data_IF_966451000191
#
_entry.id   IF_966451000191
#
_cell.length_a   1.000
_cell.length_b   1.000
_cell.length_c   1.000
_cell.angle_alpha   90.00
_cell.angle_beta   90.00
_cell.angle_gamma   90.00
#
_symmetry.space_group_name_H-M   'P 1'
#
loop_
_entity.id
_entity.type
_entity.pdbx_description
1 polymer ?
#
# COMPACT_ATOMS: atom_id res chain seq x y z
N UNK A 1 70.91 -48.44 -62.60
CA UNK A 1 69.83 -49.33 -61.70
C UNK A 1 69.40 -48.91 -60.92
N UNK A 2 68.06 -48.20 -61.39
CA UNK A 2 67.16 -47.85 -60.21
C UNK A 2 66.31 -48.76 -60.09
N UNK A 3 66.32 -49.75 -58.73
CA UNK A 3 65.17 -50.63 -57.81
C UNK A 3 63.93 -49.53 -58.05
N UNK A 4 63.05 -50.62 -58.70
CA UNK A 4 61.25 -50.15 -58.10
C UNK A 4 60.81 -50.62 -56.75
N UNK A 5 60.75 -49.19 -55.42
CA UNK A 5 60.28 -49.52 -54.26
C UNK A 5 58.75 -49.62 -54.66
N UNK A 6 58.33 -50.35 -53.93
CA UNK A 6 56.69 -50.69 -53.77
C UNK A 6 55.74 -49.86 -52.58
N UNK A 7 55.20 -48.88 -53.55
CA UNK A 7 54.22 -48.35 -52.76
C UNK A 7 53.36 -48.93 -51.89
N UNK A 8 53.44 -49.23 -50.74
CA UNK A 8 52.19 -49.98 -49.74
C UNK A 8 51.40 -48.60 -49.77
N UNK A 9 50.30 -48.58 -49.87
CA UNK A 9 49.11 -47.77 -49.48
C UNK A 9 48.68 -47.33 -48.05
N UNK A 10 48.96 -46.20 -47.62
CA UNK A 10 49.16 -45.78 -46.18
C UNK A 10 47.68 -45.45 -45.44
N UNK A 11 46.67 -46.16 -44.53
CA UNK A 11 45.95 -46.31 -44.09
C UNK A 11 45.23 -44.60 -43.98
N UNK A 12 44.02 -44.34 -44.18
CA UNK A 12 43.69 -43.00 -43.84
C UNK A 12 43.12 -42.70 -42.51
N UNK A 13 43.63 -42.00 -41.98
CA UNK A 13 42.78 -41.44 -40.41
C UNK A 13 41.85 -41.80 -40.05
N UNK A 14 41.99 -42.12 -38.66
CA UNK A 14 40.48 -42.58 -38.16
C UNK A 14 39.76 -41.15 -37.93
N UNK A 15 38.50 -41.05 -38.69
CA UNK A 15 37.29 -39.94 -38.16
C UNK A 15 37.27 -40.15 -36.83
N UNK A 16 37.29 -38.70 -35.81
CA UNK A 16 36.96 -39.00 -34.62
C UNK A 16 35.23 -39.17 -34.47
N UNK A 17 35.41 -40.23 -33.35
CA UNK A 17 34.16 -40.75 -33.16
C UNK A 17 32.95 -39.70 -32.92
N UNK A 18 32.06 -40.19 -33.70
CA UNK A 18 30.77 -39.05 -33.42
C UNK A 18 30.47 -39.46 -32.49
N UNK A 19 30.46 -39.22 -31.21
CA UNK A 19 29.40 -39.77 -30.11
C UNK A 19 27.98 -39.87 -30.07
N UNK A 20 27.78 -40.56 -29.63
CA UNK A 20 26.54 -41.46 -29.75
C UNK A 20 25.59 -40.39 -29.13
N UNK A 21 23.87 -41.10 -29.61
CA UNK A 21 23.02 -40.35 -29.38
C UNK A 21 22.44 -40.09 -28.10
N UNK A 22 23.04 -41.22 -27.21
CA UNK A 22 22.66 -41.88 -25.07
C UNK A 22 23.99 -40.34 -25.21
N UNK A 23 24.96 -40.64 -24.92
CA UNK A 23 26.45 -39.54 -25.15
C UNK A 23 25.78 -38.44 -25.05
N UNK A 24 25.26 -37.62 -26.06
CA UNK A 24 24.75 -36.49 -26.30
C UNK A 24 23.81 -36.18 -25.39
N UNK A 25 23.01 -36.71 -25.21
CA UNK A 25 21.84 -36.49 -24.02
C UNK A 25 22.41 -36.58 -22.92
N UNK A 26 23.19 -37.15 -22.27
CA UNK A 26 24.23 -37.06 -20.85
C UNK A 26 24.83 -35.64 -20.78
N UNK A 27 25.56 -35.48 -21.96
CA UNK A 27 26.19 -34.31 -21.68
C UNK A 27 25.24 -33.13 -22.08
N UNK A 28 24.37 -32.81 -22.37
CA UNK A 28 23.17 -31.44 -22.71
C UNK A 28 22.42 -31.83 -20.88
N UNK A 29 22.43 -32.90 -20.52
CA UNK A 29 21.57 -32.93 -18.98
C UNK A 29 22.67 -32.48 -18.49
N UNK A 30 24.10 -32.58 -17.93
CA UNK A 30 25.37 -31.67 -17.27
C UNK A 30 25.25 -30.39 -17.16
N UNK A 31 24.94 -29.99 -18.80
CA UNK A 31 24.78 -28.74 -18.99
C UNK A 31 23.52 -28.14 -18.40
N UNK A 32 21.97 -28.88 -18.62
CA UNK A 32 21.19 -28.44 -18.07
C UNK A 32 21.03 -28.70 -16.44
N UNK A 33 21.86 -28.86 -15.63
CA UNK A 33 22.07 -29.09 -14.36
C UNK A 33 22.87 -28.12 -13.88
N UNK A 34 24.15 -27.77 -14.68
CA UNK A 34 24.70 -26.79 -14.33
C UNK A 34 24.21 -25.34 -14.38
N UNK A 35 23.77 -25.05 -15.64
CA UNK A 35 22.57 -24.08 -15.82
C UNK A 35 21.33 -23.88 -14.61
N UNK A 36 20.98 -24.75 -14.45
CA UNK A 36 19.53 -24.63 -13.45
C UNK A 36 20.92 -24.22 -12.41
N UNK A 37 21.67 -24.84 -11.91
CA UNK A 37 22.33 -24.26 -10.62
C UNK A 37 22.99 -23.00 -10.81
N UNK A 38 23.21 -22.13 -11.85
CA UNK A 38 23.49 -21.12 -11.95
C UNK A 38 22.28 -19.68 -12.04
N UNK A 39 21.19 -20.57 -12.47
CA UNK A 39 20.10 -19.48 -12.17
C UNK A 39 19.74 -19.45 -10.70
N UNK A 40 19.46 -21.25 -10.20
CA UNK A 40 19.03 -20.99 -8.50
C UNK A 40 20.37 -20.01 -7.95
N UNK A 41 21.66 -20.06 -7.96
CA UNK A 41 22.49 -18.76 -7.61
C UNK A 41 22.22 -17.24 -7.91
N UNK A 42 21.99 -17.41 -9.05
CA UNK A 42 21.21 -15.68 -9.50
C UNK A 42 20.39 -15.66 -8.77
N UNK A 43 18.91 -16.30 -8.27
CA UNK A 43 18.25 -15.90 -7.95
C UNK A 43 18.21 -15.94 -6.52
N UNK A 44 19.10 -16.38 -5.56
CA UNK A 44 19.77 -16.48 -4.37
C UNK A 44 19.90 -15.02 -4.27
N UNK A 45 20.91 -14.43 -5.22
CA UNK A 45 21.79 -13.10 -5.53
C UNK A 45 20.70 -12.47 -5.53
N UNK A 46 19.68 -12.21 -6.03
CA UNK A 46 18.63 -11.23 -6.81
C UNK A 46 18.40 -11.02 -5.44
N UNK A 47 17.64 -12.76 -4.57
CA UNK A 47 17.19 -11.82 -3.65
C UNK A 47 17.76 -11.76 -2.15
N UNK A 48 19.06 -11.95 -1.87
CA UNK A 48 19.95 -11.32 -1.19
C UNK A 48 20.16 -9.82 -1.35
N UNK A 49 20.50 -9.51 -3.06
CA UNK A 49 20.39 -7.80 -2.90
C UNK A 49 19.47 -7.29 -3.21
N UNK A 50 18.11 -7.88 -3.51
CA UNK A 50 16.39 -7.11 -2.93
C UNK A 50 16.54 -6.60 -1.62
N UNK A 51 17.04 -8.22 -0.52
CA UNK A 51 17.14 -8.04 0.83
C UNK A 51 17.91 -6.40 1.08
N UNK A 52 18.57 -6.76 0.51
CA UNK A 52 19.80 -5.39 0.88
C UNK A 52 19.46 -4.02 0.31
N UNK A 53 18.55 -3.63 -0.45
CA UNK A 53 18.29 -3.11 -1.27
C UNK A 53 16.77 -2.75 -0.43
N UNK A 54 15.99 -3.37 0.71
CA UNK A 54 14.96 -3.19 1.47
C UNK A 54 15.54 -1.96 2.34
N UNK A 55 15.07 -1.22 2.09
CA UNK A 55 15.35 0.07 3.27
C UNK A 55 14.73 0.10 3.91
N UNK A 56 14.81 -1.13 5.00
CA UNK A 56 13.84 -1.32 6.66
C UNK A 56 14.29 -0.19 7.65
N UNK A 57 13.24 0.35 7.89
CA UNK A 57 13.69 1.48 8.45
C UNK A 57 13.36 1.33 10.44
N UNK A 58 14.18 1.15 11.10
CA UNK A 58 14.46 0.82 12.26
C UNK A 58 14.48 2.04 13.29
N UNK A 59 13.45 1.78 14.37
CA UNK A 59 13.05 2.54 15.67
C UNK A 59 14.00 2.32 16.70
N UNK A 60 15.22 2.73 16.86
CA UNK A 60 16.79 2.57 17.45
C UNK A 60 16.21 3.18 18.87
N UNK A 61 15.73 4.38 19.34
CA UNK A 61 15.81 5.30 20.29
C UNK A 61 14.40 6.05 20.14
N UNK A 62 13.75 5.81 21.32
CA UNK A 62 12.51 6.35 21.87
C UNK A 62 12.93 7.18 23.07
N UNK A 63 12.52 8.51 23.71
CA UNK A 63 12.69 9.37 25.02
C UNK A 63 11.33 9.52 25.07
N UNK A 64 11.13 9.57 26.28
CA UNK A 64 9.48 10.19 26.74
C UNK A 64 10.05 10.99 28.12
N UNK A 65 8.84 11.57 28.59
CA UNK A 65 9.08 12.03 29.79
C UNK A 65 9.04 11.06 31.17
N UNK A 66 9.26 11.74 31.82
CA UNK A 66 9.67 10.98 33.47
C UNK A 66 8.46 10.11 33.74
N UNK A 67 7.21 11.63 33.71
CA UNK A 67 5.82 11.44 34.64
C UNK A 67 5.16 10.57 33.14
N UNK A 68 5.70 9.93 31.95
CA UNK A 68 4.86 8.74 31.63
C UNK A 68 5.10 7.82 31.90
N UNK A 69 6.51 7.33 32.18
CA UNK A 69 6.95 6.57 32.52
C UNK A 69 6.54 6.01 33.94
N UNK A 70 6.31 6.77 35.34
CA UNK A 70 5.61 6.68 35.83
C UNK A 70 4.20 6.15 35.93
N UNK A 71 3.35 6.94 34.56
CA UNK A 71 2.04 6.19 34.27
C UNK A 71 1.96 4.74 33.73
N UNK A 72 3.38 4.29 33.31
CA UNK A 72 3.24 2.91 32.36
C UNK A 72 3.97 2.72 30.75
N UNK A 73 4.04 4.44 30.44
CA UNK A 73 4.40 4.33 28.97
C UNK A 73 5.47 4.66 29.17
N UNK A 74 6.18 3.54 29.25
CA UNK A 74 7.82 3.61 28.91
C UNK A 74 8.68 3.60 27.73
N UNK A 75 10.08 3.72 27.40
CA UNK A 75 10.35 4.18 26.36
C UNK A 75 9.88 2.94 25.50
N UNK A 76 10.22 1.70 25.64
CA UNK A 76 9.65 0.43 25.11
C UNK A 76 7.99 0.37 24.59
N UNK A 77 7.26 0.20 25.46
CA UNK A 77 6.18 0.87 25.29
C UNK A 77 5.48 1.69 24.41
N UNK A 78 6.26 3.10 24.39
CA UNK A 78 6.04 3.79 23.29
C UNK A 78 6.60 3.53 21.97
N UNK A 79 7.59 2.86 21.89
CA UNK A 79 8.31 2.45 20.44
C UNK A 79 7.17 1.23 19.85
N UNK A 80 7.01 0.31 20.62
CA UNK A 80 5.47 -0.41 20.48
C UNK A 80 4.21 0.17 20.05
N UNK A 81 3.57 1.24 20.90
CA UNK A 81 2.61 2.12 20.33
C UNK A 81 3.05 2.75 18.93
N UNK A 82 3.96 3.26 18.62
CA UNK A 82 4.56 3.70 17.27
C UNK A 82 4.27 2.57 16.04
N UNK A 83 4.90 1.92 16.52
CA UNK A 83 4.78 0.63 15.92
C UNK A 83 3.68 -0.01 15.32
N UNK A 84 2.93 -0.17 16.47
CA UNK A 84 1.11 -0.55 16.09
C UNK A 84 0.09 0.86 15.75
N UNK A 85 0.99 1.67 15.74
CA UNK A 85 0.19 3.21 15.11
C UNK A 85 0.44 3.20 13.53
N UNK A 86 1.44 2.68 13.27
CA UNK A 86 2.37 2.58 11.99
C UNK A 86 1.37 1.16 11.30
N UNK A 87 1.65 0.31 11.71
CA UNK A 87 0.48 -1.06 11.36
C UNK A 87 -1.01 -0.87 11.19
N UNK A 88 -1.52 -0.12 11.74
CA UNK A 88 -2.81 0.12 12.05
C UNK A 88 -3.40 1.46 11.09
N UNK A 89 -2.35 2.17 10.87
CA UNK A 89 -2.89 3.35 9.59
C UNK A 89 -2.40 1.99 8.10
N UNK A 90 -1.04 1.51 8.04
CA UNK A 90 -1.39 0.75 7.06
C UNK A 90 -2.25 -0.31 6.96
N UNK A 91 -2.97 -0.68 7.89
CA UNK A 91 -3.83 -1.81 7.89
C UNK A 91 -5.66 -0.80 7.07
N UNK A 92 -5.67 0.03 7.80
CA UNK A 92 -6.42 1.14 7.73
C UNK A 92 -6.64 1.61 6.43
N UNK A 93 -5.67 1.75 5.45
CA UNK A 93 -5.51 2.55 4.19
C UNK A 93 -5.44 1.26 3.51
N UNK A 94 -4.65 -0.26 4.24
CA UNK A 94 -4.29 -1.08 2.67
C UNK A 94 -5.22 -2.56 2.97
N UNK A 95 -6.13 -2.48 3.98
CA UNK A 95 -7.12 -3.82 3.91
C UNK A 95 -8.38 -3.13 3.22
N UNK A 96 -8.31 -1.90 2.41
CA UNK A 96 -8.53 -1.71 0.96
C UNK A 96 -7.68 -1.84 -0.28
N UNK A 97 -6.45 -1.12 0.29
CA UNK A 97 -5.94 -0.51 -1.07
C UNK A 97 -4.09 -1.37 -0.47
N UNK A 98 -3.40 -2.61 -1.59
CA UNK A 98 -2.22 -2.51 -1.76
C UNK A 98 -1.70 -3.44 -0.56
N UNK A 99 -1.27 -4.92 -0.43
CA UNK A 99 -0.50 -5.93 0.68
C UNK A 99 0.90 -5.68 -0.22
N UNK A 100 1.54 -4.79 -0.11
CA UNK A 100 3.11 -4.53 -0.25
C UNK A 100 3.92 -3.53 0.40
N UNK A 101 4.72 -3.17 1.65
CA UNK A 101 5.16 -2.78 2.07
C UNK A 101 5.75 -2.79 3.53
N UNK A 102 4.83 -3.25 4.18
CA UNK A 102 5.15 -3.51 5.84
C UNK A 102 5.01 -4.73 6.44
N UNK A 103 6.29 -5.25 6.95
CA UNK A 103 5.65 -6.81 7.89
C UNK A 103 5.81 -5.97 8.72
N UNK A 104 5.57 -6.83 10.13
CA UNK A 104 5.50 -7.00 11.42
C UNK A 104 5.94 -8.34 12.21
N UNK A 105 6.78 -8.44 13.42
CA UNK A 105 8.10 -9.15 13.70
C UNK A 105 7.04 -10.75 14.51
N UNK A 106 5.50 -10.20 14.00
CA UNK A 106 4.92 -11.59 14.90
C UNK A 106 4.66 -12.51 13.90
N UNK A 107 4.42 -12.00 12.70
CA UNK A 107 4.45 -12.92 11.42
C UNK A 107 5.56 -13.86 11.08
N UNK A 108 6.68 -13.02 11.76
CA UNK A 108 8.07 -13.52 11.30
C UNK A 108 8.35 -14.89 12.58
N UNK A 109 7.48 -14.79 13.87
CA UNK A 109 7.52 -16.01 14.49
C UNK A 109 6.74 -17.48 14.34
N UNK A 110 5.48 -17.10 13.67
CA UNK A 110 4.35 -17.91 13.20
C UNK A 110 5.63 -18.57 11.70
N UNK A 111 6.33 -18.25 11.08
CA UNK A 111 7.24 -19.44 9.64
C UNK A 111 8.57 -19.36 9.98
N UNK A 112 8.50 -19.60 11.70
CA UNK A 112 9.47 -20.14 11.95
C UNK A 112 9.40 -22.04 12.84
N UNK A 113 8.95 -22.45 11.65
CA UNK A 113 8.48 -24.16 11.57
C UNK A 113 9.85 -24.55 11.37
N UNK A 114 11.29 -24.15 12.41
CA UNK A 114 11.48 -25.70 13.09
C UNK A 114 12.27 -25.94 13.56
N UNK A 115 12.50 -26.81 14.15
CA UNK A 115 13.58 -27.33 15.52
C UNK A 115 14.57 -26.83 15.77
N UNK A 116 14.33 -26.94 17.53
CA UNK A 116 15.32 -27.44 19.01
C UNK A 116 16.70 -27.82 18.06
N UNK A 117 18.01 -27.56 18.00
CA UNK A 117 18.76 -28.19 17.77
C UNK A 117 19.80 -27.95 16.48
N UNK A 118 20.89 -27.41 16.25
CA UNK A 118 21.97 -27.09 15.17
C UNK A 118 21.49 -26.16 13.73
N UNK A 119 21.93 -25.47 13.99
CA UNK A 119 22.47 -24.33 12.34
C UNK A 119 21.80 -22.82 12.36
N UNK A 120 22.42 -21.96 11.98
CA UNK A 120 22.44 -20.66 12.28
C UNK A 120 21.66 -20.11 11.33
N UNK A 121 21.05 -19.31 11.35
CA UNK A 121 19.90 -18.42 10.24
C UNK A 121 20.88 -17.99 9.66
N UNK A 122 20.66 -17.93 7.94
CA UNK A 122 21.13 -16.88 6.91
C UNK A 122 20.63 -15.93 7.18
N UNK A 123 20.08 -15.41 8.03
CA UNK A 123 19.48 -13.57 7.82
C UNK A 123 20.85 -13.62 9.09
N UNK A 124 20.96 -13.94 10.14
CA UNK A 124 22.22 -13.67 10.64
C UNK A 124 23.94 -13.78 10.18
N UNK A 125 23.82 -14.76 9.33
CA UNK A 125 25.45 -14.62 8.45
C UNK A 125 24.85 -13.76 7.40
N UNK A 126 23.91 -13.28 6.78
CA UNK A 126 23.74 -12.21 5.76
C UNK A 126 24.07 -10.39 6.48
N UNK A 127 23.67 -10.40 8.25
CA UNK A 127 23.99 -10.06 8.78
C UNK A 127 25.54 -9.42 9.58
N UNK A 128 26.28 -10.52 10.02
CA UNK A 128 27.65 -10.08 9.99
C UNK A 128 28.34 -10.19 8.69
N UNK A 129 28.08 -10.61 7.49
CA UNK A 129 28.84 -10.18 6.86
C UNK A 129 28.48 -9.38 6.32
N UNK A 130 27.48 -8.54 5.79
CA UNK A 130 27.01 -7.01 5.47
C UNK A 130 27.77 -5.81 6.78
N UNK A 131 27.61 -6.34 8.07
CA UNK A 131 28.61 -5.48 8.94
C UNK A 131 29.72 -5.36 8.75
N UNK A 132 30.06 -6.65 8.87
CA UNK A 132 32.52 -6.64 8.02
C UNK A 132 32.77 -6.34 6.65
N UNK A 133 31.91 -6.10 5.68
CA UNK A 133 31.90 -5.52 4.47
C UNK A 133 31.63 -4.08 4.29
N UNK A 134 30.83 -3.22 5.44
CA UNK A 134 30.22 -1.86 5.38
C UNK A 134 29.44 -1.98 4.79
N UNK A 135 28.27 -2.97 4.27
CA UNK A 135 27.49 -2.47 3.44
C UNK A 135 26.25 -3.04 4.14
N UNK A 136 25.36 -2.31 4.62
CA UNK A 136 24.10 -2.37 4.92
C UNK A 136 23.79 -1.46 6.68
N UNK A 137 23.42 0.08 5.97
CA UNK A 137 23.13 0.86 7.16
C UNK A 137 21.13 0.56 6.95
N UNK A 138 20.60 0.40 8.12
CA UNK A 138 18.83 0.58 8.22
C UNK A 138 19.25 1.83 8.56
N UNK A 139 18.23 2.66 8.00
CA UNK A 139 17.77 3.80 8.18
C UNK A 139 16.80 3.90 9.90
N UNK A 140 18.01 4.94 10.31
CA UNK A 140 17.79 5.01 11.46
C UNK A 140 16.57 5.70 12.05
N UNK A 141 15.43 5.48 13.19
CA UNK A 141 14.56 6.10 13.45
C UNK A 141 14.83 6.75 14.76
N UNK A 142 14.90 7.76 15.11
CA UNK A 142 14.79 8.47 16.55
C UNK A 142 13.67 9.32 16.91
N UNK A 143 12.77 8.95 17.87
CA UNK A 143 11.38 9.26 18.43
C UNK A 143 11.83 10.01 19.69
N UNK A 144 11.83 11.37 19.73
CA UNK A 144 11.74 12.19 21.30
C UNK A 144 10.43 12.89 21.32
N UNK A 145 9.79 12.37 22.67
CA UNK A 145 8.30 13.50 22.98
C UNK A 145 9.05 14.08 24.42
N UNK A 146 8.77 15.25 24.25
CA UNK A 146 9.17 15.91 25.70
C UNK A 146 8.21 17.00 25.88
N UNK A 147 7.75 17.24 27.08
CA UNK A 147 7.16 18.83 27.48
C UNK A 147 7.29 19.70 27.34
N UNK A 148 6.80 20.40 26.51
CA UNK A 148 6.93 22.07 26.49
C UNK A 148 6.08 22.97 27.29
N UNK A 149 5.17 22.76 28.03
CA UNK A 149 4.41 22.89 28.94
C UNK A 149 3.00 22.01 29.34
N UNK A 150 2.52 21.92 30.39
CA UNK A 150 1.28 21.35 30.59
C UNK A 150 0.33 21.23 29.95
N UNK A 151 0.16 21.86 28.76
CA UNK A 151 -0.80 21.79 27.85
C UNK A 151 -0.52 21.67 26.33
N UNK A 152 1.42 21.26 26.30
CA UNK A 152 1.62 20.89 24.67
C UNK A 152 3.35 19.73 24.98
N UNK A 153 2.97 19.16 24.52
CA UNK A 153 4.05 18.05 23.89
C UNK A 153 4.68 18.54 22.61
N UNK A 154 5.95 18.52 22.76
CA UNK A 154 6.31 18.11 21.09
C UNK A 154 6.81 16.93 20.92
N UNK A 155 6.73 16.32 19.86
CA UNK A 155 7.00 14.86 18.93
C UNK A 155 7.89 15.24 18.18
N UNK A 156 9.11 14.72 18.04
CA UNK A 156 10.42 15.13 17.60
C UNK A 156 10.81 13.33 17.11
N UNK A 157 10.89 13.92 15.60
CA UNK A 157 11.29 12.58 14.55
C UNK A 157 12.33 12.55 14.20
N UNK A 158 13.75 12.30 14.28
CA UNK A 158 14.64 12.13 13.36
C UNK A 158 14.84 10.43 12.57
N UNK A 159 15.24 10.87 11.00
CA UNK A 159 15.46 9.96 10.44
C UNK A 159 16.61 10.27 9.66
N UNK A 160 17.82 8.66 9.94
CA UNK A 160 18.84 9.17 8.68
C UNK A 160 19.00 9.52 7.15
N UNK A 161 19.49 10.41 6.89
CA UNK A 161 19.67 10.89 5.37
C UNK A 161 18.29 11.86 5.48
N UNK A 162 17.43 12.45 6.39
CA UNK A 162 16.43 13.51 6.39
C UNK A 162 16.13 14.08 7.32
N UNK A 163 15.51 15.36 7.13
CA UNK A 163 15.08 16.94 8.03
C UNK A 163 14.36 15.51 9.31
N UNK A 164 14.55 16.77 9.88
CA UNK A 164 14.47 16.44 11.37
C UNK A 164 12.75 16.88 11.29
N UNK A 165 12.08 16.19 11.45
CA UNK A 165 10.36 16.55 11.56
C UNK A 165 10.16 17.17 13.46
N UNK A 166 9.46 18.37 13.65
CA UNK A 166 8.69 18.41 14.84
C UNK A 166 7.32 18.73 14.77
N UNK A 167 6.68 17.96 15.90
CA UNK A 167 5.79 18.60 15.75
C UNK A 167 5.14 18.96 17.41
N UNK A 168 3.85 20.20 17.05
CA UNK A 168 3.73 20.78 18.92
C UNK A 168 2.11 20.22 18.75
N UNK A 169 2.16 18.92 19.53
CA UNK A 169 0.73 18.31 20.09
C UNK A 169 0.20 18.82 21.43
N UNK A 170 -0.84 19.79 21.08
CA UNK A 170 -1.67 19.87 22.62
C UNK A 170 -2.48 18.99 22.88
N UNK A 171 -2.43 19.31 24.24
CA UNK A 171 -2.90 18.83 24.96
C UNK A 171 -4.18 18.54 25.78
N UNK A 172 -5.20 17.92 25.16
CA UNK A 172 -6.16 18.17 25.47
C UNK A 172 -6.83 17.16 26.86
N UNK A 173 -7.23 17.56 27.75
CA UNK A 173 -7.60 17.13 28.68
C UNK A 173 -8.65 16.24 28.82
N UNK A 174 -9.19 16.79 28.02
CA UNK A 174 -11.09 15.90 27.97
C UNK A 174 -10.76 15.10 26.96
N UNK A 175 -9.46 14.36 25.94
CA UNK A 175 -9.68 13.73 25.15
C UNK A 175 -9.66 12.24 26.41
N UNK A 176 -10.31 11.12 25.50
CA UNK A 176 -10.77 9.83 26.06
C UNK A 176 -8.92 9.37 26.02
N UNK A 177 -8.11 9.87 25.41
CA UNK A 177 -7.02 8.86 24.53
C UNK A 177 -5.91 10.06 25.79
N UNK A 178 -5.00 8.74 26.08
CA UNK A 178 -3.88 9.69 27.10
C UNK A 178 -2.74 10.10 26.40
N UNK A 179 -2.59 11.24 26.47
CA UNK A 179 -1.35 12.25 25.94
C UNK A 179 0.38 11.68 25.20
N UNK A 180 0.20 10.33 25.47
CA UNK A 180 1.44 9.29 25.20
C UNK A 180 0.58 8.49 23.95
N UNK A 181 -0.27 8.08 23.70
CA UNK A 181 -1.04 7.60 22.83
C UNK A 181 -1.71 8.29 21.24
N UNK A 182 -2.04 10.07 21.97
CA UNK A 182 -1.69 11.52 20.73
C UNK A 182 -0.54 11.21 20.37
N UNK A 183 0.91 11.16 21.24
CA UNK A 183 2.23 11.72 20.72
C UNK A 183 2.65 10.55 20.01
N UNK A 184 2.15 9.00 20.48
CA UNK A 184 2.70 8.10 19.61
C UNK A 184 2.01 7.98 18.21
N UNK A 185 0.56 8.16 17.79
CA UNK A 185 -0.27 8.42 16.65
C UNK A 185 0.41 9.72 15.80
N UNK A 186 0.97 11.00 16.18
CA UNK A 186 1.82 12.02 15.27
C UNK A 186 3.28 11.42 14.98
N UNK A 187 3.84 10.56 15.92
CA UNK A 187 5.48 10.18 15.64
C UNK A 187 4.99 9.44 14.36
N UNK A 188 4.00 8.55 14.05
CA UNK A 188 3.82 7.53 13.38
C UNK A 188 3.63 8.52 12.02
N UNK A 189 2.61 9.43 11.91
CA UNK A 189 2.64 10.19 11.15
C UNK A 189 3.67 11.25 10.79
N UNK A 190 4.62 11.49 11.59
CA UNK A 190 5.63 11.98 10.90
C UNK A 190 6.76 10.77 10.37
N UNK A 191 6.63 9.94 11.04
CA UNK A 191 7.51 8.97 10.01
C UNK A 191 6.80 8.31 8.95
N UNK A 192 5.95 8.38 8.34
CA UNK A 192 5.20 8.39 7.24
C UNK A 192 5.08 9.06 5.67
N UNK A 193 5.46 10.80 6.86
CA UNK A 193 5.47 12.06 6.23
C UNK A 193 6.56 11.67 5.33
N UNK A 194 7.73 11.30 5.85
CA UNK A 194 9.16 11.05 5.58
C UNK A 194 10.11 9.53 4.42
N UNK A 195 9.07 8.65 5.03
CA UNK A 195 9.24 7.02 4.42
C UNK A 195 8.21 6.54 3.90
N UNK A 196 7.01 6.91 3.87
CA UNK A 196 5.97 6.98 2.63
C UNK A 196 4.62 7.90 2.40
N UNK A 197 5.13 9.34 1.82
CA UNK A 197 4.00 10.18 2.05
C UNK A 197 3.06 9.66 1.75
N UNK A 198 3.10 8.68 0.15
CA UNK A 198 1.73 8.62 -0.50
C UNK A 198 1.15 7.74 0.20
N UNK A 199 1.19 7.04 1.30
CA UNK A 199 0.19 5.95 2.72
C UNK A 199 -0.21 7.39 3.17
N UNK A 200 0.59 8.41 3.74
CA UNK A 200 0.39 9.72 4.86
C UNK A 200 -0.64 10.41 3.93
N UNK A 201 -0.90 10.36 3.26
CA UNK A 201 -1.72 11.30 1.93
C UNK A 201 -3.09 10.20 1.75
N UNK A 202 -2.96 9.25 1.00
CA UNK A 202 -4.10 8.31 1.69
C UNK A 202 -4.89 8.39 3.20
N UNK A 203 -4.36 8.32 4.22
CA UNK A 203 -4.39 8.32 5.73
C UNK A 203 -4.97 9.26 5.66
N UNK A 204 -4.95 10.86 5.14
CA UNK A 204 -5.63 11.87 5.59
C UNK A 204 -6.61 11.95 4.62
N UNK A 205 -6.83 11.57 3.69
CA UNK A 205 -7.79 11.81 2.46
C UNK A 205 -8.92 10.83 3.11
N UNK A 206 -8.23 9.40 2.92
CA UNK A 206 -9.81 8.09 3.55
C UNK A 206 -9.91 8.01 5.06
N UNK A 207 -9.10 8.45 5.80
CA UNK A 207 -9.65 8.04 7.55
C UNK A 207 -10.24 9.39 7.86
N UNK A 208 -9.04 10.54 8.03
CA UNK A 208 -9.37 11.83 7.97
C UNK A 208 -10.38 12.97 7.71
N UNK A 209 -10.77 11.84 6.21
CA UNK A 209 -10.89 13.21 5.49
C UNK A 209 -10.49 14.62 5.70
N UNK A 210 -9.47 14.64 5.61
CA UNK A 210 -8.64 16.28 5.70
C UNK A 210 -7.67 16.31 4.37
N UNK A 211 -8.62 17.48 3.40
CA UNK A 211 -8.26 17.80 2.11
C UNK A 211 -6.75 18.78 2.28
N UNK A 212 -7.06 19.29 3.35
CA UNK A 212 -5.96 20.71 3.58
C UNK A 212 -4.26 20.08 3.44
N UNK A 213 -4.47 18.84 4.63
CA UNK A 213 -3.58 17.81 4.91
C UNK A 213 -2.95 16.93 3.64
N UNK A 214 -3.81 16.50 3.35
CA UNK A 214 -3.53 16.15 1.89
C UNK A 214 -2.77 16.57 0.58
N UNK A 215 -3.61 17.83 0.80
CA UNK A 215 -3.07 18.64 0.08
C UNK A 215 -1.42 18.62 -0.21
N UNK A 216 -1.24 19.04 1.63
CA UNK A 216 0.50 19.23 1.87
C UNK A 216 1.04 18.02 1.89
N UNK A 217 0.84 17.37 2.05
CA UNK A 217 1.78 15.61 1.55
C UNK A 217 1.28 16.06 -0.03
N UNK A 218 0.31 16.16 -1.27
CA UNK A 218 1.04 15.97 -2.60
C UNK A 218 1.83 16.96 -2.30
N UNK A 219 1.94 18.42 -2.24
CA UNK A 219 3.22 19.46 -2.28
C UNK A 219 4.40 18.98 -2.18
N UNK A 220 4.35 18.50 -0.68
CA UNK A 220 5.94 17.96 -0.31
C UNK A 220 6.07 16.55 -1.07
N UNK A 221 5.44 15.72 -1.73
CA UNK A 221 5.94 14.42 -2.91
C UNK A 221 6.31 15.39 -3.70
N UNK A 222 6.97 16.65 -4.64
CA UNK A 222 7.07 17.32 -5.38
C UNK A 222 8.33 18.04 -5.17
N UNK A 223 8.59 18.07 -3.63
CA UNK A 223 9.47 19.43 -3.55
C UNK A 223 10.71 18.21 -3.21
N UNK A 224 10.46 16.87 -2.74
CA UNK A 224 11.40 15.64 -2.92
C UNK A 224 12.41 15.23 -4.31
N UNK A 225 13.23 16.02 -4.72
CA UNK A 225 14.13 15.92 -6.03
C UNK A 225 14.98 14.32 -5.88
N UNK A 226 14.95 13.12 -6.75
CA UNK A 226 14.48 13.68 -8.26
C UNK A 226 13.03 13.05 -8.22
N UNK A 227 11.85 13.57 -8.99
CA UNK A 227 10.40 13.32 -8.94
C UNK A 227 10.08 12.44 -9.70
N UNK A 228 9.68 11.11 -9.99
CA UNK A 228 9.82 10.10 -11.03
C UNK A 228 8.26 10.74 -11.31
N UNK A 229 8.13 10.03 -13.10
CA UNK A 229 6.24 10.10 -13.21
C UNK A 229 5.64 9.61 -12.30
N UNK A 230 5.49 8.17 -11.56
CA UNK A 230 4.85 7.85 -10.73
C UNK A 230 4.23 8.68 -9.49
N UNK A 231 5.28 9.42 -9.04
CA UNK A 231 5.47 9.84 -7.84
C UNK A 231 4.75 11.36 -8.18
N UNK A 232 5.06 11.85 -9.07
CA UNK A 232 4.26 13.33 -9.85
C UNK A 232 2.91 12.55 -9.78
N UNK A 233 2.38 11.73 -10.74
CA UNK A 233 0.95 11.18 -10.53
C UNK A 233 0.13 11.16 -9.86
N UNK A 234 0.42 10.49 -8.63
CA UNK A 234 0.30 10.64 -7.44
C UNK A 234 -0.04 11.91 -6.84
N UNK A 235 0.90 12.80 -6.70
CA UNK A 235 1.22 13.85 -6.08
C UNK A 235 0.10 14.91 -6.88
N UNK A 236 -0.05 14.56 -7.58
CA UNK A 236 -1.50 15.44 -8.77
C UNK A 236 -2.49 14.90 -8.57
N UNK A 237 -2.73 13.67 -8.26
CA UNK A 237 -3.90 12.73 -8.26
C UNK A 237 -4.25 13.13 -6.28
N UNK A 238 -3.48 12.98 -5.63
CA UNK A 238 -4.16 13.86 -4.14
C UNK A 238 -4.41 14.90 -3.82
N UNK A 239 -3.63 15.85 -4.78
CA UNK A 239 -3.66 17.02 -4.23
C UNK A 239 -5.49 17.67 -5.29
N UNK A 240 -5.14 16.92 -6.44
CA UNK A 240 -6.96 16.86 -6.81
C UNK A 240 -8.22 16.36 -5.91
N UNK A 241 -8.01 15.72 -4.92
CA UNK A 241 -8.69 14.74 -4.78
C UNK A 241 -8.78 15.38 -2.90
N UNK A 242 -7.91 15.94 -2.59
CA UNK A 242 -7.73 17.18 -1.36
C UNK A 242 -8.46 17.93 -1.74
N UNK A 243 -8.69 18.80 -3.43
CA UNK A 243 -9.52 19.94 -3.72
C UNK A 243 -11.05 19.62 -3.13
N UNK A 244 -11.01 18.10 -3.41
CA UNK A 244 -12.30 17.37 -3.97
C UNK A 244 -13.19 17.20 -2.71
N UNK A 245 -12.23 16.52 -1.13
CA UNK A 245 -12.41 16.78 0.35
C UNK A 245 -12.99 18.28 0.60
N UNK A 246 -12.36 19.33 0.42
CA UNK A 246 -12.46 20.53 0.45
C UNK A 246 -13.89 21.33 -0.29
N UNK A 247 -14.49 20.53 -1.07
CA UNK A 247 -15.17 20.98 -1.87
C UNK A 247 -15.20 22.07 -2.91
N UNK A 248 -13.83 22.12 -3.80
CA UNK A 248 -13.04 22.99 -3.91
C UNK A 248 -13.12 22.44 -5.73
N UNK A 249 -14.04 22.22 -6.77
CA UNK A 249 -14.17 21.12 -7.46
C UNK A 249 -13.57 21.51 -8.64
N UNK A 250 -13.63 22.91 -8.80
CA UNK A 250 -13.04 23.65 -10.21
C UNK A 250 -11.58 24.19 -9.92
N UNK A 251 -11.06 23.57 -8.56
CA UNK A 251 -9.48 23.54 -8.59
C UNK A 251 -9.25 22.28 -8.55
N UNK A 252 -9.91 21.04 -7.95
CA UNK A 252 -9.38 19.81 -8.30
C UNK A 252 -9.39 19.52 -10.23
N UNK A 253 -10.20 19.72 -10.67
CA UNK A 253 -10.12 19.61 -12.42
C UNK A 253 -9.12 20.51 -12.36
N UNK A 254 -8.97 21.37 -12.37
CA UNK A 254 -7.58 22.13 -12.76
C UNK A 254 -6.26 21.63 -12.54
N UNK A 255 -6.15 20.94 -11.46
CA UNK A 255 -4.97 20.18 -10.71
C UNK A 255 -4.85 18.79 -11.51
N UNK A 256 -5.75 18.14 -11.59
CA UNK A 256 -5.73 17.09 -12.56
C UNK A 256 -5.56 16.90 -14.04
N UNK A 257 -5.87 18.24 -14.82
CA UNK A 257 -5.82 18.86 -16.08
C UNK A 257 -3.54 19.53 -15.91
N UNK A 258 -3.25 19.98 -14.98
CA UNK A 258 -2.24 20.56 -14.65
C UNK A 258 -1.11 19.46 -14.83
N UNK A 259 -1.54 18.14 -13.75
CA UNK A 259 -1.18 17.10 -14.42
C UNK A 259 -0.58 16.14 -15.48
N UNK A 260 -2.01 16.26 -16.58
CA UNK A 260 -1.99 15.82 -17.78
C UNK A 260 -1.54 16.16 -18.92
N UNK A 261 -0.94 17.46 -18.36
CA UNK A 261 -0.21 18.40 -19.89
C UNK A 261 1.13 17.81 -19.53
N UNK A 262 1.67 17.13 -18.66
CA UNK A 262 2.80 16.32 -18.47
C UNK A 262 3.40 15.29 -18.88
N UNK A 263 1.82 14.87 -18.06
CA UNK A 263 1.49 13.10 -18.20
C UNK A 263 0.73 13.05 -19.02
N UNK A 264 0.31 12.80 -20.44
CA UNK A 264 -1.27 13.00 -20.78
C UNK A 264 -1.52 12.09 -21.16
N UNK A 265 -0.55 10.61 -21.19
CA UNK A 265 -1.51 9.28 -21.04
C UNK A 265 -1.74 8.34 -19.68
N UNK A 266 -1.26 9.38 -18.42
CA UNK A 266 -0.95 8.83 -17.03
C UNK A 266 -3.06 8.37 -16.45
N UNK A 267 -3.15 6.99 -16.42
CA UNK A 267 -4.37 6.27 -16.28
C UNK A 267 -4.80 7.09 -14.85
N UNK A 268 -3.87 7.01 -13.51
CA UNK A 268 -4.49 7.81 -12.86
C UNK A 268 -4.62 9.11 -12.89
N UNK A 269 -4.10 10.15 -13.38
CA UNK A 269 -4.07 11.50 -13.67
C UNK A 269 -5.52 11.51 -14.34
N UNK A 270 -5.58 10.41 -15.53
CA UNK A 270 -6.96 10.89 -16.37
C UNK A 270 -7.96 10.32 -15.47
N UNK A 271 -8.35 9.43 -14.30
CA UNK A 271 -8.94 9.05 -13.65
C UNK A 271 -9.40 10.00 -12.28
N UNK A 272 -8.77 10.53 -11.80
CA UNK A 272 -8.57 11.69 -11.08
C UNK A 272 -9.69 12.71 -11.66
N UNK A 273 -9.35 13.36 -12.85
CA UNK A 273 -9.68 14.30 -13.89
C UNK A 273 -11.28 13.98 -14.10
N UNK A 274 -11.62 12.69 -14.45
CA UNK A 274 -13.13 12.11 -14.18
C UNK A 274 -13.48 13.01 -12.99
N UNK A 275 -12.87 11.90 -12.26
CA UNK A 275 -13.59 12.20 -10.92
C UNK A 275 -13.60 13.57 -9.85
N UNK A 276 -12.99 14.25 -10.79
CA UNK A 276 -12.73 15.92 -10.39
C UNK A 276 -14.41 16.36 -11.30
N UNK A 277 -14.46 16.28 -12.35
CA UNK A 277 -15.83 16.70 -13.16
C UNK A 277 -16.68 16.09 -12.68
N UNK A 278 -16.98 14.32 -12.09
CA UNK A 278 -18.04 13.88 -11.22
C UNK A 278 -18.13 14.58 -9.85
N UNK A 279 -17.37 14.82 -9.31
CA UNK A 279 -17.51 15.80 -7.72
C UNK A 279 -17.92 17.24 -7.94
N UNK A 280 -18.01 17.60 -9.04
CA UNK A 280 -18.34 19.15 -9.58
C UNK A 280 -20.01 18.97 -9.41
N UNK A 281 -20.52 17.43 -10.50
CA UNK A 281 -22.16 17.20 -10.65
C UNK A 281 -22.18 17.00 -12.40
N UNK A 282 -20.99 17.12 -13.09
CA UNK A 282 -21.18 17.01 -14.65
C UNK A 282 -21.06 15.19 -14.93
N UNK A 283 -22.00 14.91 -14.18
CA UNK A 283 -22.13 13.60 -14.09
C UNK A 283 -21.84 12.70 -15.75
N UNK A 284 -22.98 13.13 -17.30
CA UNK A 284 -22.66 13.05 -17.98
C UNK A 284 -21.36 12.96 -18.89
N UNK A 285 -20.40 14.30 -18.49
CA UNK A 285 -19.01 14.22 -19.06
C UNK A 285 -18.13 13.07 -18.09
N UNK A 286 -18.06 13.30 -16.72
CA UNK A 286 -17.71 12.35 -16.07
C UNK A 286 -17.75 10.67 -16.49
N UNK A 287 -18.89 10.07 -16.76
CA UNK A 287 -19.28 8.85 -17.51
C UNK A 287 -18.76 8.68 -18.78
N UNK A 288 -19.08 9.33 -19.48
CA UNK A 288 -18.28 9.60 -20.91
C UNK A 288 -16.53 9.17 -21.43
N UNK A 289 -16.09 10.45 -20.09
CA UNK A 289 -14.56 9.92 -19.97
C UNK A 289 -13.96 8.51 -19.45
N UNK A 290 -14.80 8.41 -18.37
CA UNK A 290 -14.67 7.15 -17.91
C UNK A 290 -14.52 5.86 -18.52
N UNK A 291 -15.69 6.03 -19.61
CA UNK A 291 -16.41 4.74 -20.80
C UNK A 291 -14.83 4.78 -21.23
N UNK A 292 -14.29 6.30 -22.20
CA UNK A 292 -12.99 6.05 -22.94
C UNK A 292 -11.60 5.47 -22.21
N UNK A 293 -11.90 5.39 -20.96
CA UNK A 293 -10.79 4.93 -20.40
C UNK A 293 -11.28 3.74 -20.05
N UNK A 294 -12.33 2.94 -20.37
CA UNK A 294 -12.61 1.15 -20.01
C UNK A 294 -11.39 0.17 -20.40
N UNK A 295 -11.61 0.41 -22.14
CA UNK A 295 -10.62 -0.40 -22.48
C UNK A 295 -9.19 -0.27 -23.05
N UNK A 296 -8.45 0.94 -21.99
CA UNK A 296 -7.25 0.73 -22.16
C UNK A 296 -6.10 -0.38 -21.47
N UNK A 297 -5.84 -0.60 -22.54
CA UNK A 297 -4.57 -2.00 -21.69
C UNK A 297 -3.64 -1.05 -20.97
N UNK A 298 -3.17 -1.51 -19.73
CA UNK A 298 -2.32 -1.06 -18.79
C UNK A 298 -3.27 -0.61 -17.28
N UNK A 299 -4.32 -0.61 -17.52
CA UNK A 299 -4.98 -0.86 -16.16
C UNK A 299 -5.26 -2.07 -15.40
N UNK A 300 -4.49 -1.36 -14.14
CA UNK A 300 -4.71 -3.20 -13.28
C UNK A 300 -6.28 -3.17 -12.27
N UNK A 301 -6.40 -4.65 -12.13
CA UNK A 301 -7.47 -5.16 -11.84
C UNK A 301 -7.89 -3.97 -11.21
N UNK A 302 -7.59 -3.47 -9.79
CA UNK A 302 -7.67 -2.39 -8.60
C UNK A 302 -8.06 -1.33 -9.56
N UNK A 303 -7.03 -0.50 -10.87
CA UNK A 303 -7.67 0.31 -11.22
C UNK A 303 -9.25 0.52 -12.11
N UNK A 304 -9.18 -0.95 -12.43
CA UNK A 304 -10.65 -1.27 -13.20
C UNK A 304 -11.74 -1.36 -12.39
N UNK A 305 -11.64 -2.17 -11.26
CA UNK A 305 -12.65 -2.10 -10.00
C UNK A 305 -12.81 -0.54 -9.60
N UNK A 306 -11.54 0.21 -9.66
CA UNK A 306 -12.32 1.68 -9.13
C UNK A 306 -12.75 2.57 -10.06
N UNK A 307 -11.90 2.38 -11.13
CA UNK A 307 -13.02 3.27 -12.88
C UNK A 307 -14.75 2.51 -12.50
N UNK A 308 -14.85 1.46 -12.68
CA UNK A 308 -16.26 0.78 -12.54
C UNK A 308 -17.07 1.52 -11.05
N UNK A 309 -16.55 1.28 -10.38
CA UNK A 309 -17.00 1.82 -9.09
C UNK A 309 -17.83 3.53 -9.47
N UNK A 310 -16.30 4.09 -9.70
CA UNK A 310 -16.56 6.17 -9.75
C UNK A 310 -17.70 5.80 -11.65
N UNK A 311 -18.09 5.07 -11.99
CA UNK A 311 -19.06 4.95 -13.37
C UNK A 311 -20.56 4.86 -12.60
N UNK A 312 -20.58 3.69 -11.63
CA UNK A 312 -21.48 3.46 -11.31
C UNK A 312 -22.21 4.88 -10.50
N UNK A 313 -21.63 5.52 -9.83
CA UNK A 313 -21.78 6.63 -8.61
C UNK A 313 -22.23 7.71 -9.86
N UNK A 314 -21.78 7.65 -10.84
CA UNK A 314 -21.94 9.11 -11.64
C UNK A 314 -23.09 8.17 -12.52
N UNK A 315 -23.51 7.02 -12.98
CA UNK A 315 -24.52 6.66 -13.52
C UNK A 315 -25.79 6.65 -12.63
N UNK A 316 -25.65 6.28 -11.47
CA UNK A 316 -26.66 6.15 -10.51
C UNK A 316 -26.96 8.10 -10.44
N UNK A 317 -26.15 8.53 -9.96
CA UNK A 317 -26.78 10.27 -10.20
C UNK A 317 -27.32 10.95 -11.50
N UNK A 318 -26.85 10.64 -12.86
CA UNK A 318 -27.32 11.14 -13.68
C UNK A 318 -28.43 10.59 -14.36
N UNK A 319 -28.89 8.82 -14.03
CA UNK A 319 -30.00 8.74 -14.46
C UNK A 319 -31.03 8.69 -13.16
N UNK A 320 -30.54 9.00 -12.30
CA UNK A 320 -31.58 8.65 -10.72
C UNK A 320 -32.08 7.52 -10.60
N UNK A 321 -31.04 6.39 -10.77
CA UNK A 321 -31.24 4.89 -10.65
C UNK A 321 -30.61 4.08 -10.23
N UNK A 322 -30.68 3.63 -9.37
CA UNK A 322 -29.92 2.47 -8.94
C UNK A 322 -29.85 1.02 -9.62
N UNK A 323 -30.78 0.82 -9.91
CA UNK A 323 -30.19 -0.28 -11.31
C UNK A 323 -28.86 0.13 -12.22
N UNK A 324 -28.53 1.61 -12.64
CA UNK A 324 -27.72 1.89 -13.39
C UNK A 324 -26.72 2.07 -12.67
N UNK A 325 -26.27 1.98 -11.33
CA UNK A 325 -25.28 2.27 -9.80
C UNK A 325 -24.91 0.70 -10.24
N UNK A 326 -25.51 -0.02 -9.72
CA UNK A 326 -25.78 -1.15 -9.37
C UNK A 326 -25.01 -2.62 -10.71
N UNK A 327 -25.34 -2.11 -12.08
CA UNK A 327 -25.00 -2.43 -13.16
C UNK A 327 -23.17 -2.15 -13.02
N UNK A 328 -22.78 -0.74 -12.60
CA UNK A 328 -21.45 -0.70 -12.89
C UNK A 328 -20.69 -1.35 -11.53
N UNK A 329 -21.12 -1.34 -10.29
CA UNK A 329 -20.55 -2.06 -9.30
C UNK A 329 -20.66 -3.11 -9.38
N UNK A 330 -21.70 -4.33 -9.72
CA UNK A 330 -21.47 -5.53 -10.10
C UNK A 330 -20.12 -6.17 -11.19
N UNK A 331 -19.61 -5.04 -12.30
CA UNK A 331 -18.69 -5.08 -13.36
C UNK A 331 -17.62 -4.88 -12.14
N UNK A 332 -17.39 -4.35 -11.14
CA UNK A 332 -16.58 -4.01 -10.05
C UNK A 332 -16.14 -5.33 -9.53
N UNK A 333 -17.59 -5.71 -8.58
CA UNK A 333 -17.23 -7.18 -8.24
C UNK A 333 -16.88 -8.34 -9.10
N UNK A 334 -17.45 -8.36 -10.07
CA UNK A 334 -17.09 -9.54 -11.25
C UNK A 334 -15.77 -9.84 -11.58
N UNK A 335 -14.81 -8.64 -10.96
CA UNK A 335 -13.60 -8.48 -11.15
C UNK A 335 -12.96 -8.46 -10.01
N UNK A 336 -13.38 -8.27 -8.81
CA UNK A 336 -12.76 -8.27 -7.46
C UNK A 336 -14.17 -8.65 -6.62
N UNK A 337 -14.65 -9.89 -6.20
CA UNK A 337 -15.69 -9.99 -5.32
C UNK A 337 -15.33 -9.34 -3.67
N UNK A 338 -13.96 -9.29 -3.60
CA UNK A 338 -13.89 -8.59 -2.12
C UNK A 338 -13.48 -6.92 -2.47
N UNK A 339 -13.73 -6.56 -3.27
CA UNK A 339 -13.61 -4.92 -3.58
C UNK A 339 -14.70 -4.16 -2.78
N UNK A 340 -14.33 -3.87 -1.79
CA UNK A 340 -15.10 -3.16 -0.64
C UNK A 340 -16.00 -2.29 -0.81
N UNK A 341 -15.23 -1.37 -1.60
CA UNK A 341 -16.12 0.01 -1.67
C UNK A 341 -17.46 -0.36 -3.06
N UNK A 342 -17.04 -0.84 -3.46
CA UNK A 342 -18.36 -1.85 -4.38
C UNK A 342 -19.42 -2.47 -3.53
N UNK A 343 -18.78 -3.57 -2.34
CA UNK A 343 -19.90 -3.88 -1.78
C UNK A 343 -20.45 -3.37 -0.51
N UNK A 344 -19.96 -1.83 -0.01
CA UNK A 344 -20.74 -0.86 0.33
C UNK A 344 -21.42 -0.35 -0.84
N UNK A 345 -21.46 0.13 -1.82
CA UNK A 345 -22.30 0.87 -2.70
C UNK A 345 -23.24 -0.46 -2.96
N UNK A 346 -22.97 -1.23 -3.29
CA UNK A 346 -23.95 -2.66 -3.74
C UNK A 346 -25.53 -2.66 -2.49
N UNK A 347 -24.57 -2.28 -1.01
CA UNK A 347 -25.31 -2.86 0.07
C UNK A 347 -27.04 -1.52 -0.17
N UNK A 348 -25.72 -0.15 -0.38
CA UNK A 348 -26.37 1.25 0.22
C UNK A 348 -27.92 1.16 -1.73
N UNK A 349 -27.20 0.56 -2.43
CA UNK A 349 -28.32 1.18 -3.86
C UNK A 349 -29.50 -0.54 -3.13
N UNK A 350 -28.89 -1.42 -2.92
CA UNK A 350 -30.46 -2.00 -2.18
C UNK A 350 -31.16 -1.39 -1.19
N UNK A 351 -30.51 -1.17 -0.18
CA UNK A 351 -31.32 -0.15 0.95
C UNK A 351 -32.16 1.16 0.16
N UNK A 352 -31.65 2.37 -0.56
CA UNK A 352 -32.40 2.86 -1.38
C UNK A 352 -33.65 2.13 -2.50
N UNK A 353 -33.79 0.71 -2.86
CA UNK A 353 -34.63 0.23 -3.61
C UNK A 353 -35.34 -0.86 -2.47
N UNK A 354 -35.02 -0.34 -1.16
CA UNK A 354 -35.95 -0.72 -0.05
C UNK A 354 -35.78 -2.68 0.30
N UNK A 355 -34.72 -2.81 -0.42
CA UNK A 355 -34.63 -4.72 -0.20
C UNK A 355 -33.32 -4.88 0.64
N UNK A 356 -34.16 -4.50 1.89
CA UNK A 356 -32.96 -4.66 3.52
C UNK A 356 -32.55 -6.18 3.41
N UNK A 357 -32.72 -7.25 2.72
CA UNK A 357 -32.27 -8.72 2.58
C UNK A 357 -30.60 -8.62 2.36
N UNK A 358 -31.13 -7.99 0.63
CA UNK A 358 -29.34 -7.96 -0.25
C UNK A 358 -28.67 -6.78 1.07
N UNK A 359 -29.28 -5.58 1.10
CA UNK A 359 -28.19 -4.81 2.12
C UNK A 359 -27.87 -5.90 2.78
N UNK A 360 -28.54 -6.23 4.13
CA UNK A 360 -27.33 -6.97 5.18
C UNK A 360 -26.62 -7.80 4.39
N UNK A 361 -26.70 -8.75 3.25
CA UNK A 361 -25.73 -9.52 2.81
C UNK A 361 -24.77 -9.04 2.38
N UNK A 362 -24.39 -7.71 1.80
CA UNK A 362 -23.23 -7.18 1.17
C UNK A 362 -22.65 -6.12 2.46
N UNK A 363 -23.81 -5.26 3.10
CA UNK A 363 -23.22 -4.58 3.73
C UNK A 363 -22.12 -5.80 5.12
N UNK A 364 -22.72 -7.04 6.00
CA UNK A 364 -21.66 -7.77 6.21
C UNK A 364 -20.81 -8.34 5.42
N UNK A 365 -20.79 -8.34 4.36
CA UNK A 365 -19.63 -8.77 3.59
C UNK A 365 -18.71 -7.28 3.09
N UNK A 366 -18.87 -6.62 3.03
CA UNK A 366 -18.19 -5.35 3.40
C UNK A 366 -17.51 -4.64 4.64
N UNK A 367 -18.05 -4.91 5.98
CA UNK A 367 -17.43 -5.34 7.65
C UNK A 367 -16.27 -6.32 7.87
N UNK A 368 -16.88 -7.87 6.96
CA UNK A 368 -16.08 -8.67 7.00
C UNK A 368 -14.69 -8.87 6.57
N UNK A 369 -14.80 -7.74 4.97
CA UNK A 369 -13.67 -7.76 4.42
C UNK A 369 -12.45 -6.28 4.44
N UNK A 370 -13.57 -5.79 5.62
CA UNK A 370 -12.57 -4.13 6.57
C UNK A 370 -12.86 -2.62 5.98
N UNK A 371 -14.52 -2.94 5.54
CA UNK A 371 -14.83 -1.54 5.82
C UNK A 371 -14.40 -0.78 6.60
N UNK A 372 -13.82 0.10 6.79
CA UNK A 372 -13.76 1.10 7.80
C UNK A 372 -15.94 1.29 8.28
N UNK A 373 -15.55 0.86 9.52
CA UNK A 373 -16.76 0.39 10.67
C UNK A 373 -17.25 2.21 11.13
N UNK A 374 -16.28 2.72 11.59
CA UNK A 374 -16.33 4.13 11.95
C UNK A 374 -17.05 5.01 10.93
N UNK A 375 -16.63 4.67 9.84
CA UNK A 375 -16.96 5.80 8.71
C UNK A 375 -18.30 5.35 8.07
N UNK A 376 -18.77 3.80 7.79
CA UNK A 376 -20.21 3.59 7.57
C UNK A 376 -21.27 3.89 8.49
N UNK A 377 -20.62 3.25 9.58
CA UNK A 377 -21.45 3.57 11.04
C UNK A 377 -22.03 4.90 11.37
N UNK A 378 -21.22 5.96 10.74
CA UNK A 378 -21.52 7.44 11.00
C UNK A 378 -22.11 7.86 9.72
N UNK A 379 -22.96 6.77 8.57
CA UNK A 379 -23.43 7.33 7.80
C UNK A 379 -25.01 7.66 8.00
N UNK A 380 -25.38 8.98 7.91
CA UNK A 380 -27.25 9.28 8.76
C UNK A 380 -28.36 8.37 8.17
N UNK A 381 -27.83 8.14 6.97
CA UNK A 381 -28.53 6.97 6.11
C UNK A 381 -29.46 5.49 7.16
N UNK A 382 -28.27 5.23 7.60
CA UNK A 382 -28.33 4.13 8.42
C UNK A 382 -29.25 4.58 10.12
N UNK A 383 -29.47 5.54 10.36
CA UNK A 383 -29.88 6.28 11.78
C UNK A 383 -30.32 5.18 11.88
N UNK A 384 -31.61 4.85 11.16
CA UNK A 384 -32.98 4.33 10.87
C UNK A 384 -32.59 3.10 11.62
N UNK A 385 -31.98 2.20 11.53
CA UNK A 385 -31.19 1.45 11.95
C UNK A 385 -30.66 0.86 13.20
N UNK A 386 -30.61 2.11 14.14
CA UNK A 386 -29.96 1.93 15.37
C UNK A 386 -31.12 1.00 16.27
N UNK A 387 -31.81 1.11 15.97
CA UNK A 387 -33.03 0.34 16.80
C UNK A 387 -32.94 -0.86 16.44
N UNK A 388 -32.32 -1.59 15.64
CA UNK A 388 -33.14 -2.69 15.16
C UNK A 388 -31.68 -3.69 16.13
N UNK A 389 -31.66 -5.02 16.54
CA UNK A 389 -30.69 -6.22 16.89
C UNK A 389 -29.61 -6.31 16.37
N UNK A 390 -30.38 -6.79 14.91
CA UNK A 390 -28.90 -6.98 13.92
C UNK A 390 -28.05 -6.38 13.53
N UNK A 391 -28.31 -4.60 13.54
CA UNK A 391 -27.39 -3.61 13.23
C UNK A 391 -26.69 -3.14 14.70
N UNK A 392 -27.44 -3.40 15.53
CA UNK A 392 -26.60 -3.11 16.68
C UNK A 392 -25.70 -4.24 17.33
N UNK A 393 -25.53 -4.89 16.72
CA UNK A 393 -24.79 -6.34 17.14
C UNK A 393 -23.80 -6.14 16.03
N UNK A 394 -23.74 -5.85 15.10
CA UNK A 394 -22.97 -5.52 14.00
C UNK A 394 -22.33 -4.15 14.57
N UNK A 395 -22.41 -3.13 15.14
CA UNK A 395 -22.29 -2.00 15.44
C UNK A 395 -20.98 -2.57 16.80
N UNK A 396 -21.65 -2.75 17.81
CA UNK A 396 -20.76 -3.47 18.55
C UNK A 396 -19.34 -4.01 18.14
N UNK A 397 -19.89 -5.17 17.18
CA UNK A 397 -19.08 -6.39 16.91
C UNK A 397 -17.54 -5.21 16.24
N UNK A 398 -18.17 -4.58 15.35
CA UNK A 398 -17.02 -3.71 14.56
C UNK A 398 -16.51 -2.37 15.12
N UNK A 399 -17.06 -1.86 15.86
CA UNK A 399 -16.74 -0.50 16.79
C UNK A 399 -15.90 -0.89 17.83
N UNK A 400 -16.19 -1.83 18.69
CA UNK A 400 -15.89 -2.00 20.20
C UNK A 400 -14.44 -2.68 19.58
N UNK A 401 -13.94 -3.67 18.51
CA UNK A 401 -12.78 -4.13 18.41
C UNK A 401 -11.74 -3.56 17.73
N UNK A 402 -12.08 -2.04 17.42
CA UNK A 402 -10.88 -1.35 17.00
C UNK A 402 -10.59 0.35 18.03
#
# INVERSE_FOLDING_TARGET
MESQENEFPVPAPEAPLRKSFPERLDSLMVWLRRLATVLAILVALIYVFREWTNTAFLIREVSVPASFVDEGFTTSEMAYQISNQLRTMVQQVSAQDVAQSYHNQQNLEDLSVDLVGVGIPIRSFVRTVGKTLGIGTYNEIRVAVAKASDSVLIVTVRITGHTDEEYRLPVNSESRQHPAQQASAEAAKLILKRTDPAMLARYYANHDRDGARTIQIARLMLEQQPVDDETFARAYAFWSFGYILERKYDLAIAKAKEGLQHLPDNILLKNSYAYGIGASGQYEEALKLSRSLEHLSGLTQRQRCTLYLNMGNYAGDLYQSEDSSLHYYQKALAIDPHFISALYNVALSHLYKGDTTQFYEYFERALHDGVNARIVFSNPELDTFNSRPRFRSLKAQYLDEQ
#
